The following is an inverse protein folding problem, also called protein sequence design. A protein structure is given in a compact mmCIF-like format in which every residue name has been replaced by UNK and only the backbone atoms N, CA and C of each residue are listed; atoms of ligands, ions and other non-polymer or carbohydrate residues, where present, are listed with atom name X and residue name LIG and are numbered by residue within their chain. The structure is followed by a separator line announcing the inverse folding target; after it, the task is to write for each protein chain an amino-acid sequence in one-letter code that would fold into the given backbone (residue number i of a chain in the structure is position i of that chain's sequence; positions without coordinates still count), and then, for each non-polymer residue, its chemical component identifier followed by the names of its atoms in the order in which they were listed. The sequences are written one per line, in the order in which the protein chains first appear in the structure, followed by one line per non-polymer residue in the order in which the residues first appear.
data_IF_761189518552
#
_entry.id   IF_761189518552
#
_cell.length_a   1.000
_cell.length_b   1.000
_cell.length_c   1.000
_cell.angle_alpha   90.00
_cell.angle_beta   90.00
_cell.angle_gamma   90.00
#
_symmetry.space_group_name_H-M   'P 1'
#
loop_
_entity.id
_entity.type
_entity.pdbx_description
1 polymer ?
#
# COMPACT_ATOMS: atom_id res chain seq x y z
N UNK A 1 10.30 15.50 8.53
CA UNK A 1 9.23 14.31 7.91
C UNK A 1 9.79 13.00 7.97
N UNK A 2 9.69 11.72 8.88
CA UNK A 2 9.45 10.91 8.17
C UNK A 2 8.33 9.67 8.03
N UNK A 3 8.53 9.49 7.14
CA UNK A 3 7.03 8.65 6.56
C UNK A 3 7.58 7.50 7.19
N UNK A 4 6.80 6.53 7.36
CA UNK A 4 6.39 5.19 7.94
C UNK A 4 6.84 3.94 6.95
N UNK A 5 7.03 3.22 7.31
CA UNK A 5 7.86 2.30 6.04
C UNK A 5 6.60 1.20 5.53
N UNK A 6 6.46 1.51 3.43
CA UNK A 6 5.63 1.13 3.41
C UNK A 6 4.74 2.33 2.75
N UNK A 7 4.36 3.43 3.61
CA UNK A 7 3.56 4.58 3.11
C UNK A 7 4.23 5.53 1.92
N UNK A 8 3.13 5.82 0.99
CA UNK A 8 3.96 6.40 -0.48
C UNK A 8 3.22 7.44 -0.96
N UNK A 9 4.15 8.33 -0.90
CA UNK A 9 3.23 9.93 -1.47
C UNK A 9 2.45 10.08 -2.53
N UNK A 10 1.27 10.44 -2.57
CA UNK A 10 0.53 10.71 -4.01
C UNK A 10 0.69 11.94 -4.03
N UNK A 11 0.15 12.60 -3.40
CA UNK A 11 0.42 14.08 -3.93
C UNK A 11 1.01 15.18 -2.69
N UNK A 12 1.14 15.98 -3.15
CA UNK A 12 1.61 17.42 -1.82
C UNK A 12 0.95 18.58 -2.64
N UNK A 13 0.79 19.45 -1.71
CA UNK A 13 0.14 20.94 -2.23
C UNK A 13 0.32 21.66 -1.01
N UNK A 14 1.05 22.94 -1.39
CA UNK A 14 1.02 23.84 -0.30
C UNK A 14 0.30 24.89 -0.89
N UNK A 15 -0.58 25.49 0.08
CA UNK A 15 -1.50 26.56 0.36
C UNK A 15 -1.45 27.46 1.42
N UNK A 16 -1.53 28.72 1.34
CA UNK A 16 -1.65 29.84 2.67
C UNK A 16 -0.78 29.34 3.09
N UNK A 17 0.98 28.51 3.28
CA UNK A 17 1.33 27.72 4.05
C UNK A 17 1.35 26.85 4.54
N UNK A 18 0.07 26.18 4.77
CA UNK A 18 0.11 24.96 4.93
C UNK A 18 0.28 23.89 3.72
N UNK A 19 1.39 23.01 4.29
CA UNK A 19 1.62 21.97 3.30
C UNK A 19 0.42 21.17 3.48
N UNK A 20 0.15 19.99 2.69
CA UNK A 20 -0.59 19.02 2.88
C UNK A 20 -0.04 18.02 1.82
N UNK A 21 -0.22 16.60 2.35
CA UNK A 21 0.37 15.16 1.87
C UNK A 21 -0.68 13.99 1.45
N UNK A 22 -0.72 14.09 0.64
CA UNK A 22 -1.75 12.79 0.23
C UNK A 22 -0.70 11.47 0.51
N UNK A 23 -0.91 10.34 1.49
CA UNK A 23 -0.61 9.51 1.49
C UNK A 23 -1.08 8.29 1.08
N UNK A 24 -0.69 7.34 0.25
CA UNK A 24 -1.36 5.91 0.66
C UNK A 24 -0.70 4.93 1.21
N UNK A 25 -1.50 3.61 1.71
CA UNK A 25 -0.96 2.65 2.19
C UNK A 25 -0.86 1.11 1.48
N UNK A 26 -0.43 0.81 0.35
CA UNK A 26 -0.26 -0.41 -0.06
C UNK A 26 -0.74 -1.23 0.65
N UNK A 27 -1.62 -2.18 0.16
CA UNK A 27 -1.95 -2.96 0.65
C UNK A 27 -1.01 -4.48 0.08
N UNK A 28 0.05 -4.88 0.74
CA UNK A 28 0.98 -6.18 0.36
C UNK A 28 -0.07 -7.23 -0.95
N UNK A 29 0.10 -7.07 -1.87
CA UNK A 29 -0.16 -8.47 -2.69
C UNK A 29 -0.86 -9.74 -1.78
N UNK A 30 -1.80 -9.57 -1.45
CA UNK A 30 -1.80 -11.30 -0.84
C UNK A 30 -1.98 -12.46 -1.77
N UNK A 31 -0.29 -13.17 -2.05
CA UNK A 31 -1.11 -14.37 -2.84
C UNK A 31 -0.75 -15.23 -2.47
N UNK A 32 -2.18 -15.40 -2.00
CA UNK A 32 -2.84 -16.97 -2.10
C UNK A 32 -2.71 -17.91 -2.72
N UNK A 33 -1.69 -19.38 -2.53
CA UNK A 33 -1.40 -19.87 -3.66
C UNK A 33 -2.55 -20.73 -3.30
N UNK A 34 -3.78 -21.06 -3.67
CA UNK A 34 -4.64 -22.87 -3.70
C UNK A 34 -3.65 -23.43 -4.51
N UNK A 35 -3.04 -24.82 -3.53
CA UNK A 35 -2.97 -25.91 -4.16
C UNK A 35 -4.33 -27.04 -4.19
N UNK A 36 -4.59 -27.52 -4.99
CA UNK A 36 -5.89 -28.82 -5.09
C UNK A 36 -5.15 -29.37 -5.26
N UNK A 37 -5.87 -30.65 -4.08
CA UNK A 37 -5.16 -31.82 -3.75
C UNK A 37 -6.31 -32.84 -4.27
N UNK A 38 -5.93 -33.44 -5.77
CA UNK A 38 -6.54 -34.36 -6.62
C UNK A 38 -6.54 -36.03 -5.69
N UNK A 39 -7.38 -36.52 -5.25
CA UNK A 39 -7.19 -37.93 -4.74
C UNK A 39 -7.41 -38.75 -6.10
N UNK A 40 -6.56 -39.51 -6.64
CA UNK A 40 -6.31 -40.62 -7.45
C UNK A 40 -6.93 -41.53 -6.99
N UNK A 41 -7.69 -42.54 -7.47
CA UNK A 41 -8.32 -43.87 -7.05
C UNK A 41 -7.63 -44.66 -7.65
#
# INVERSE_FOLDING_TARGET
FVLADGMRVIAAELKNGLLSIDLDRPEVERLVRKINISVKD
#
